data_IF_671984887649
#
_entry.id   IF_671984887649
#
_cell.length_a   1.000
_cell.length_b   1.000
_cell.length_c   1.000
_cell.angle_alpha   90.00
_cell.angle_beta   90.00
_cell.angle_gamma   90.00
#
_symmetry.space_group_name_H-M   'P 1'
#
loop_
_entity.id
_entity.type
_entity.pdbx_description
1 polymer ?
#
# COMPACT_ATOMS: atom_id res chain seq x y z
N UNK A 1 24.72 4.01 -7.43
CA UNK A 1 23.92 4.84 -7.20
C UNK A 1 22.94 5.56 -6.07
N UNK A 2 22.84 6.80 -5.65
CA UNK A 2 22.12 6.88 -4.21
C UNK A 2 20.69 6.86 -4.78
N UNK A 3 19.50 7.14 -4.39
CA UNK A 3 18.44 7.12 -4.30
C UNK A 3 17.86 8.97 -4.63
N UNK A 4 17.48 8.73 -5.64
CA UNK A 4 17.08 10.69 -5.91
C UNK A 4 15.97 10.43 -6.59
N UNK A 5 15.55 11.66 -6.75
CA UNK A 5 14.10 11.77 -7.72
C UNK A 5 14.35 11.35 -8.58
N UNK A 6 13.25 10.74 -9.58
CA UNK A 6 13.46 9.94 -11.10
C UNK A 6 14.33 9.05 -11.12
N UNK A 7 14.50 8.07 -9.88
CA UNK A 7 15.34 7.28 -9.85
C UNK A 7 14.13 6.01 -9.77
N UNK A 8 14.13 4.64 -10.50
CA UNK A 8 13.90 3.47 -10.12
C UNK A 8 14.42 2.87 -9.11
N UNK A 9 14.01 2.41 -7.89
CA UNK A 9 14.07 1.65 -7.01
C UNK A 9 12.99 0.27 -7.16
N UNK A 10 14.15 -0.68 -6.94
CA UNK A 10 13.86 -2.25 -6.55
C UNK A 10 14.29 -2.90 -5.52
N UNK A 11 13.37 -2.80 -4.44
CA UNK A 11 13.20 -3.44 -2.94
C UNK A 11 12.15 -4.53 -2.29
N UNK A 12 12.60 -5.40 -1.30
CA UNK A 12 11.42 -5.77 -0.54
C UNK A 12 11.24 -4.74 0.65
N UNK A 13 9.87 -5.32 1.49
CA UNK A 13 9.99 -4.62 2.39
C UNK A 13 9.25 -5.64 3.27
N UNK A 14 9.08 -5.44 4.83
CA UNK A 14 8.25 -6.18 5.64
C UNK A 14 7.39 -4.87 6.42
N UNK A 15 6.62 -5.35 6.63
CA UNK A 15 5.31 -3.85 7.49
C UNK A 15 4.68 -4.59 8.58
N UNK A 16 4.82 -3.77 9.30
CA UNK A 16 3.78 -4.03 10.83
C UNK A 16 3.13 -2.81 11.35
N UNK A 17 2.08 -2.48 12.38
CA UNK A 17 1.87 -1.47 13.30
C UNK A 17 3.00 -1.97 14.43
N UNK A 18 3.51 -0.69 14.49
CA UNK A 18 4.71 -0.50 15.75
C UNK A 18 4.54 -1.82 17.01
N UNK A 19 5.35 -2.52 17.35
CA UNK A 19 5.08 -3.22 18.20
C UNK A 19 4.74 -4.81 18.24
N UNK A 20 3.86 -4.83 17.01
CA UNK A 20 3.36 -5.65 16.65
C UNK A 20 3.96 -6.77 15.39
N UNK A 21 3.56 -7.88 15.20
CA UNK A 21 3.72 -8.70 14.02
C UNK A 21 3.79 -8.17 12.87
N UNK A 22 4.67 -8.69 11.91
CA UNK A 22 4.65 -8.89 10.32
C UNK A 22 2.85 -8.87 10.17
N UNK A 23 2.66 -7.77 9.32
CA UNK A 23 1.02 -7.99 8.53
C UNK A 23 0.96 -8.40 7.11
N UNK A 24 2.14 -7.71 6.41
CA UNK A 24 2.68 -8.34 4.80
C UNK A 24 4.12 -8.28 4.75
N UNK A 25 4.94 -8.90 3.87
CA UNK A 25 5.95 -9.23 3.47
C UNK A 25 6.08 -9.37 2.29
N UNK A 26 6.95 -8.95 1.39
CA UNK A 26 7.59 -8.70 -0.35
C UNK A 26 8.90 -9.99 -0.65
N UNK A 27 9.49 -10.53 0.68
CA UNK A 27 10.56 -11.60 1.14
C UNK A 27 10.09 -12.78 -0.02
N UNK A 28 8.96 -13.03 0.11
CA UNK A 28 8.81 -14.58 -1.07
C UNK A 28 8.14 -14.52 -2.28
N UNK A 29 7.70 -12.90 -2.89
CA UNK A 29 7.80 -12.90 -4.19
C UNK A 29 9.05 -11.97 -4.68
N UNK A 30 8.66 -11.52 -6.01
CA UNK A 30 9.36 -10.57 -6.35
C UNK A 30 9.74 -9.45 -5.86
N UNK A 31 10.92 -8.29 -5.88
CA UNK A 31 10.98 -6.92 -5.52
C UNK A 31 10.00 -6.07 -5.97
N UNK A 32 9.44 -5.07 -5.30
CA UNK A 32 8.91 -4.39 -5.83
C UNK A 32 9.44 -3.23 -6.30
N UNK A 33 8.82 -2.89 -7.42
CA UNK A 33 9.70 -1.43 -8.16
C UNK A 33 8.63 -0.64 -8.41
N UNK A 34 9.82 1.04 -7.91
CA UNK A 34 9.38 2.36 -7.88
C UNK A 34 9.54 3.12 -8.38
N UNK A 35 9.02 4.55 -8.92
CA UNK A 35 10.18 5.66 -9.38
C UNK A 35 9.66 6.51 -8.20
N UNK A 36 10.77 7.15 -7.43
CA UNK A 36 10.81 8.20 -6.53
C UNK A 36 10.56 9.14 -6.72
N UNK A 37 9.37 9.91 -6.48
CA UNK A 37 9.03 11.64 -6.23
C UNK A 37 7.84 11.77 -6.98
N UNK A 38 7.43 10.14 -7.51
CA UNK A 38 6.28 10.18 -8.47
C UNK A 38 4.77 9.78 -7.56
N UNK A 39 4.97 10.00 -6.26
CA UNK A 39 3.53 9.06 -5.22
C UNK A 39 3.49 7.69 -5.65
N UNK A 40 4.33 6.78 -6.26
CA UNK A 40 3.86 5.38 -6.15
C UNK A 40 4.12 4.87 -5.00
N UNK A 41 4.20 5.54 -4.17
CA UNK A 41 4.61 4.69 -2.67
C UNK A 41 3.85 5.67 -1.88
N UNK A 42 3.74 5.46 0.01
CA UNK A 42 3.51 6.34 0.92
C UNK A 42 4.53 7.26 1.31
N UNK A 43 4.70 8.53 1.42
CA UNK A 43 5.48 9.70 1.42
C UNK A 43 6.09 9.62 2.55
N UNK A 44 6.10 8.86 3.57
CA UNK A 44 7.09 8.70 5.01
C UNK A 44 8.27 7.47 4.67
N UNK A 45 7.88 6.70 3.63
CA UNK A 45 8.45 5.53 3.18
C UNK A 45 9.57 5.72 1.79
N UNK A 46 9.05 6.94 1.10
CA UNK A 46 9.72 7.20 0.02
C UNK A 46 10.94 8.30 0.64
N UNK A 47 10.48 8.97 1.64
CA UNK A 47 11.45 9.89 2.06
C UNK A 47 12.34 9.23 3.19
N UNK A 48 12.15 8.14 3.62
CA UNK A 48 13.16 7.31 3.92
C UNK A 48 14.06 6.49 3.38
N UNK A 49 14.04 6.40 2.16
CA UNK A 49 14.49 5.64 1.55
C UNK A 49 15.30 6.65 0.40
N UNK A 50 15.38 7.93 0.72
CA UNK A 50 16.16 8.98 -0.07
C UNK A 50 17.62 8.90 -0.04
N UNK A 51 18.46 8.88 -0.81
CA UNK A 51 20.20 9.12 -0.41
C UNK A 51 20.64 7.95 -0.45
N UNK A 52 19.96 6.44 0.06
CA UNK A 52 20.05 5.15 -0.07
C UNK A 52 21.08 4.91 -1.13
N UNK A 53 21.67 3.31 -0.70
CA UNK A 53 22.06 2.52 -2.09
C UNK A 53 21.84 1.66 -2.19
N UNK A 54 21.86 0.30 -3.34
CA UNK A 54 21.36 -1.03 -3.58
C UNK A 54 22.34 -1.81 -2.58
N UNK A 55 21.54 -2.42 -2.11
CA UNK A 55 22.37 -3.43 -0.92
C UNK A 55 22.53 -2.77 0.40
N UNK A 56 21.70 -1.66 0.33
CA UNK A 56 21.44 -1.21 1.88
C UNK A 56 20.32 -2.02 2.28
N UNK A 57 20.05 -2.64 3.57
CA UNK A 57 19.15 -2.65 4.62
C UNK A 57 18.71 -1.60 5.62
N UNK A 58 17.68 -1.41 6.23
CA UNK A 58 17.29 -0.36 7.24
C UNK A 58 15.60 -0.81 7.37
N UNK A 59 15.53 -0.06 8.98
CA UNK A 59 14.57 0.15 9.40
C UNK A 59 13.73 1.39 9.38
N UNK A 60 12.47 1.49 9.27
CA UNK A 60 11.99 2.90 9.35
C UNK A 60 10.71 3.01 10.55
N UNK A 61 10.09 3.84 10.89
CA UNK A 61 8.73 4.27 11.77
C UNK A 61 8.23 5.21 11.34
N UNK A 62 6.61 4.91 10.09
CA UNK A 62 6.26 6.03 9.64
C UNK A 62 4.79 6.12 10.47
N UNK A 63 4.39 7.36 10.05
CA UNK A 63 3.89 7.98 11.21
C UNK A 63 1.95 7.51 10.05
N UNK A 64 0.95 7.80 10.77
CA UNK A 64 -0.15 7.13 10.27
C UNK A 64 -0.42 8.52 9.01
N UNK A 65 -0.43 9.35 9.44
CA UNK A 65 -0.50 10.81 8.41
C UNK A 65 0.42 10.58 7.15
N UNK A 66 1.79 10.61 7.43
CA UNK A 66 3.01 10.01 5.87
C UNK A 66 1.70 8.61 5.28
N UNK A 67 1.82 8.09 5.91
CA UNK A 67 1.79 6.09 5.69
C UNK A 67 -0.05 6.15 4.43
N UNK A 68 -0.55 5.56 5.46
CA UNK A 68 -2.02 5.27 4.70
C UNK A 68 -3.26 6.28 5.29
N UNK A 69 -2.85 7.47 5.84
CA UNK A 69 -3.82 8.97 6.39
C UNK A 69 -4.51 7.84 8.02
N UNK A 70 -5.02 9.15 8.61
CA UNK A 70 -5.32 9.33 9.52
C UNK A 70 -7.09 8.57 9.63
N UNK A 71 -7.00 7.77 10.50
CA UNK A 71 -8.42 7.01 10.59
C UNK A 71 -9.70 8.05 10.50
N UNK A 72 -10.15 8.11 9.93
CA UNK A 72 -11.46 8.29 9.31
C UNK A 72 -12.87 8.26 10.12
N UNK A 73 -13.28 9.04 11.26
CA UNK A 73 -14.50 8.60 11.67
C UNK A 73 -15.45 8.51 11.16
N UNK A 74 -16.18 7.35 11.14
CA UNK A 74 -17.68 7.86 10.22
C UNK A 74 -17.86 7.66 8.75
N UNK A 75 -16.21 7.35 8.52
CA UNK A 75 -16.04 7.19 7.05
C UNK A 75 -16.41 5.69 6.57
N UNK A 76 -17.86 5.36 7.02
CA UNK A 76 -18.74 4.12 6.65
C UNK A 76 -19.76 4.45 5.33
N UNK A 77 -20.34 3.10 4.96
CA UNK A 77 -21.39 2.76 3.78
C UNK A 77 -21.97 2.10 4.45
N UNK A 78 -23.66 2.21 4.04
CA UNK A 78 -24.43 1.31 4.08
C UNK A 78 -24.92 0.60 2.76
N UNK A 79 -24.17 -0.46 2.52
CA UNK A 79 -24.38 -1.43 1.49
C UNK A 79 -25.59 -3.17 1.47
N UNK A 80 -26.36 -2.55 0.54
CA UNK A 80 -27.34 -3.54 0.30
C UNK A 80 -26.70 -5.25 0.45
N UNK A 81 -27.02 -6.04 1.24
CA UNK A 81 -26.44 -7.39 1.80
C UNK A 81 -26.27 -8.00 -0.11
N UNK A 82 -27.32 -7.76 -0.84
CA UNK A 82 -27.18 -8.65 -2.40
C UNK A 82 -25.87 -8.08 -3.29
N UNK A 83 -25.40 -6.93 -3.04
CA UNK A 83 -23.83 -6.57 -3.78
C UNK A 83 -22.61 -7.34 -3.40
N UNK A 84 -22.79 -8.31 -2.48
CA UNK A 84 -22.38 -9.31 -1.64
C UNK A 84 -22.23 -10.78 -2.15
N UNK A 85 -22.89 -10.69 -2.67
CA UNK A 85 -23.61 -12.59 -3.50
C UNK A 85 -23.42 -13.04 -2.40
N UNK A 86 -22.66 -14.68 -2.63
CA UNK A 86 -22.54 -15.57 -1.65
C UNK A 86 -20.79 -15.28 -0.61
N UNK A 87 -20.57 -14.11 -0.80
CA UNK A 87 -19.29 -13.96 0.39
C UNK A 87 -19.64 -14.08 1.76
N UNK A 88 -19.07 -14.61 2.46
CA UNK A 88 -19.15 -14.82 3.70
C UNK A 88 -18.66 -13.46 4.32
N UNK A 89 -19.42 -12.63 4.61
CA UNK A 89 -19.69 -11.12 5.55
C UNK A 89 -19.54 -11.87 7.23
N UNK A 90 -18.36 -11.02 7.72
CA UNK A 90 -17.62 -11.25 8.89
C UNK A 90 -16.76 -10.09 9.28
N UNK A 91 -17.85 -9.44 10.60
CA UNK A 91 -17.25 -8.20 10.95
C UNK A 91 -15.58 -8.22 11.11
N UNK A 92 -14.86 -7.50 10.77
CA UNK A 92 -13.73 -6.91 10.94
C UNK A 92 -12.78 -7.45 9.67
N UNK A 93 -13.56 -8.38 8.70
CA UNK A 93 -12.93 -8.98 7.99
C UNK A 93 -12.91 -7.64 6.31
N UNK A 94 -11.92 -7.85 5.42
CA UNK A 94 -11.92 -7.54 4.11
C UNK A 94 -12.85 -7.84 3.27
N UNK A 95 -13.37 -7.47 2.34
CA UNK A 95 -14.08 -8.15 1.33
C UNK A 95 -13.79 -6.93 -0.05
N UNK A 96 -14.11 -7.63 -1.54
CA UNK A 96 -13.82 -6.67 -2.48
C UNK A 96 -15.16 -6.41 -2.72
N UNK A 97 -15.86 -4.76 -2.73
CA UNK A 97 -17.01 -4.71 -3.25
C UNK A 97 -16.86 -4.28 -5.01
N UNK A 98 -17.68 -4.69 -6.13
CA UNK A 98 -17.78 -4.07 -7.47
C UNK A 98 -18.47 -3.28 -7.35
N UNK A 99 -18.03 -2.02 -7.73
CA UNK A 99 -18.58 -0.36 -7.46
C UNK A 99 -18.28 0.11 -9.07
N UNK A 100 -19.32 0.95 -9.62
CA UNK A 100 -19.49 1.58 -11.06
C UNK A 100 -17.92 2.28 -11.33
N UNK A 101 -16.94 2.09 -10.22
CA UNK A 101 -15.31 2.99 -10.32
C UNK A 101 -14.60 1.71 -10.24
N UNK A 102 -15.06 0.68 -10.36
CA UNK A 102 -14.28 -0.60 -10.18
C UNK A 102 -14.46 -1.40 -8.84
N UNK A 103 -13.67 -2.50 -8.48
CA UNK A 103 -13.15 -3.64 -7.53
C UNK A 103 -12.87 -2.61 -6.66
N UNK A 104 -13.38 -2.43 -4.94
CA UNK A 104 -13.08 -1.37 -4.06
C UNK A 104 -12.99 -2.25 -2.86
N UNK A 105 -11.88 -2.49 -2.06
CA UNK A 105 -11.89 -2.88 -1.20
C UNK A 105 -12.25 -2.63 0.10
N UNK A 106 -13.28 -3.03 1.12
CA UNK A 106 -13.94 -2.46 2.52
C UNK A 106 -13.89 -3.44 3.34
N UNK A 107 -13.97 -2.86 4.97
CA UNK A 107 -14.12 -3.41 5.69
C UNK A 107 -15.21 -3.67 6.36
N UNK A 108 -16.06 -5.19 6.56
CA UNK A 108 -17.33 -5.63 7.28
C UNK A 108 -17.37 -4.87 9.01
N UNK A 109 -17.75 -3.84 9.30
CA UNK A 109 -18.29 -3.71 10.70
C UNK A 109 -19.11 -4.20 11.24
N UNK A 110 -20.54 -4.21 10.35
CA UNK A 110 -21.87 -4.88 10.82
C UNK A 110 -22.41 -5.56 9.91
N UNK A 111 -23.02 -6.88 9.91
CA UNK A 111 -24.00 -7.48 9.49
C UNK A 111 -25.12 -7.50 9.28
N UNK A 112 -25.83 -6.73 9.11
CA UNK A 112 -27.17 -6.55 9.33
C UNK A 112 -28.57 -7.77 8.34
N UNK A 113 -29.65 -7.83 8.45
CA UNK A 113 -30.68 -8.77 7.67
C UNK A 113 -30.69 -8.46 6.39
N UNK A 114 -30.70 -7.20 5.50
CA UNK A 114 -30.82 -6.77 4.29
C UNK A 114 -29.69 -5.89 4.02
N UNK A 115 -29.00 -5.49 5.13
CA UNK A 115 -27.50 -4.10 4.61
C UNK A 115 -26.47 -4.67 5.38
N UNK A 116 -25.53 -4.11 5.44
CA UNK A 116 -24.10 -4.38 5.76
C UNK A 116 -23.54 -3.18 5.84
N UNK A 117 -23.13 -2.55 7.20
CA UNK A 117 -21.96 -2.04 7.31
C UNK A 117 -20.60 -1.77 7.08
N UNK A 118 -20.19 -1.03 6.22
CA UNK A 118 -18.51 -1.36 6.14
C UNK A 118 -18.18 0.12 6.09
N UNK A 119 -16.64 -0.02 6.31
CA UNK A 119 -15.62 0.98 6.34
C UNK A 119 -15.03 1.29 5.30
N UNK A 120 -14.48 2.50 4.65
CA UNK A 120 -14.32 2.67 3.43
C UNK A 120 -12.94 3.24 3.13
N UNK A 121 -12.08 2.98 4.75
CA UNK A 121 -10.83 3.33 5.46
C UNK A 121 -9.91 2.28 4.61
N UNK A 122 -8.74 2.59 4.29
CA UNK A 122 -7.50 1.98 3.94
C UNK A 122 -7.61 0.98 5.62
N UNK A 123 -7.05 0.22 4.90
CA UNK A 123 -7.35 -1.08 6.79
C UNK A 123 -6.25 -0.59 7.90
N UNK A 124 -5.43 0.03 6.81
CA UNK A 124 -3.75 0.46 7.72
C UNK A 124 -3.71 2.04 8.13
N UNK A 125 -4.98 2.66 8.02
CA UNK A 125 -5.87 3.69 8.28
C UNK A 125 -5.21 4.18 9.93
N UNK A 126 -5.06 4.92 10.36
CA UNK A 126 -4.85 5.67 11.41
C UNK A 126 -3.48 5.06 12.31
N UNK A 127 -3.02 3.90 11.48
CA UNK A 127 -2.00 2.87 12.29
C UNK A 127 -0.21 3.93 11.93
N UNK A 128 0.27 4.30 13.11
CA UNK A 128 1.82 3.86 12.55
C UNK A 128 1.99 2.33 12.64
N UNK A 129 3.20 2.94 11.39
CA UNK A 129 3.81 1.46 11.13
C UNK A 129 5.63 1.46 11.47
N UNK A 130 5.71 0.53 11.10
CA UNK A 130 7.39 0.13 10.83
C UNK A 130 7.73 -1.18 9.41
N UNK A 131 8.56 -0.51 8.83
CA UNK A 131 9.03 -0.87 7.54
C UNK A 131 10.15 -1.47 7.94
N UNK A 132 10.56 -2.80 7.45
CA UNK A 132 11.72 -3.58 7.26
C UNK A 132 11.88 -3.44 5.83
N UNK A 133 13.19 -2.56 5.24
CA UNK A 133 13.14 -2.25 4.12
C UNK A 133 14.53 -3.15 3.50
N UNK A 134 15.03 -3.66 2.20
CA UNK A 134 15.82 -4.03 1.36
C UNK A 134 15.83 -3.45 0.27
N UNK A 135 16.69 -2.50 -0.10
CA UNK A 135 17.09 -2.13 -1.27
C UNK A 135 17.57 -3.26 -2.09
N UNK A 136 17.32 -3.52 -3.29
CA UNK A 136 17.97 -4.70 -4.40
C UNK A 136 17.97 -4.04 -5.04
N UNK A 137 17.73 -2.87 -6.07
CA UNK A 137 18.36 -2.01 -7.33
C UNK A 137 18.16 -1.25 -7.06
N UNK A 138 19.07 -0.18 -7.61
CA UNK A 138 18.79 1.64 -7.65
C UNK A 138 18.81 1.63 -9.25
N UNK A 139 18.54 2.43 -9.85
CA UNK A 139 18.76 2.77 -11.18
C UNK A 139 18.37 4.14 -11.65
N UNK A 140 18.72 4.84 -12.66
CA UNK A 140 18.03 6.17 -13.74
C UNK A 140 16.68 5.40 -14.40
N UNK A 141 16.08 6.57 -14.22
CA UNK A 141 14.35 5.97 -15.18
C UNK A 141 15.00 5.74 -16.64
N UNK A 142 13.90 5.85 -17.49
CA UNK A 142 14.12 5.50 -19.06
C UNK A 142 13.14 6.93 -19.06
N UNK A 143 13.27 7.45 -19.94
CA UNK A 143 12.65 8.73 -20.77
C UNK A 143 11.38 8.17 -20.37
N UNK A 144 10.55 7.17 -21.33
CA UNK A 144 9.40 6.47 -21.36
C UNK A 144 8.75 6.50 -19.30
N UNK A 145 9.50 6.09 -19.21
CA UNK A 145 8.89 6.07 -17.36
C UNK A 145 9.00 6.74 -16.74
N UNK A 146 9.83 8.39 -17.16
CA UNK A 146 9.86 9.38 -16.41
C UNK A 146 8.52 10.48 -17.03
N UNK A 147 8.66 10.19 -18.35
CA UNK A 147 7.29 10.94 -19.20
C UNK A 147 6.06 9.98 -18.57
N UNK A 148 5.92 9.02 -18.08
CA UNK A 148 4.55 8.18 -17.49
C UNK A 148 4.68 8.32 -15.84
N UNK A 149 5.64 8.60 -15.54
CA UNK A 149 5.88 8.97 -13.96
C UNK A 149 5.56 7.10 -13.44
N UNK A 150 5.63 6.20 -13.41
CA UNK A 150 6.09 4.93 -13.28
C UNK A 150 6.90 3.80 -13.65
N UNK A 151 7.22 2.30 -13.05
CA UNK A 151 8.18 1.44 -13.97
C UNK A 151 7.82 1.00 -14.77
N UNK A 152 8.04 0.57 -15.49
CA UNK A 152 7.59 -0.27 -16.73
C UNK A 152 8.54 -1.35 -16.87
N UNK A 153 7.94 -2.51 -16.66
CA UNK A 153 8.37 -4.24 -16.65
C UNK A 153 8.38 -4.84 -15.53
N UNK A 154 9.12 -5.92 -15.09
CA UNK A 154 9.11 -6.82 -14.01
C UNK A 154 9.51 -6.25 -13.03
N UNK A 155 8.00 -6.22 -11.97
CA UNK A 155 7.75 -5.49 -10.42
C UNK A 155 7.38 -4.40 -10.40
N UNK A 156 7.43 -3.60 -11.47
CA UNK A 156 6.90 -2.26 -11.85
C UNK A 156 5.34 -2.42 -11.88
N UNK A 157 4.28 -1.09 -12.92
CA UNK A 157 3.03 -1.45 -13.62
C UNK A 157 3.05 -2.09 -14.85
N UNK A 158 2.27 -3.20 -14.97
CA UNK A 158 2.14 -3.28 -16.29
C UNK A 158 0.64 -2.85 -17.28
N UNK A 159 1.27 -2.07 -18.34
CA UNK A 159 0.00 -1.66 -19.25
C UNK A 159 -0.49 -2.92 -20.47
#
# INVERSE_FOLDING_TARGET
MKIEKDSVVRFHYTVSEIGQEPIESSKERDPLAIMIGHGNIIPGLEAAMMGKEAGESFGVDVKAADAYGEYREGLSQRVPKKHFGATKLVPGTQVVLQTNFGPRAVTVQKVGMSVVDVDLNHPMAGKDLHFDVEIVEVREATAEERDHGHVHGDGGHHH
#
